data_IF_326379548193
#
_entry.id   IF_326379548193
#
_cell.length_a   1.000
_cell.length_b   1.000
_cell.length_c   1.000
_cell.angle_alpha   90.00
_cell.angle_beta   90.00
_cell.angle_gamma   90.00
#
_symmetry.space_group_name_H-M   'P 1'
#
loop_
_entity.id
_entity.type
_entity.pdbx_description
1 polymer ?
#
# COMPACT_ATOMS: atom_id res chain seq x y z
N UNK A 1 -14.34 17.38 18.32
CA UNK A 1 -13.05 16.32 18.45
C UNK A 1 -13.50 14.84 18.02
N UNK A 2 -14.72 14.63 17.70
CA UNK A 2 -15.07 12.98 17.03
C UNK A 2 -14.58 12.97 15.67
N UNK A 3 -14.50 13.95 14.99
CA UNK A 3 -13.43 13.49 13.56
C UNK A 3 -12.37 13.17 12.91
N UNK A 4 -11.78 13.49 13.87
CA UNK A 4 -10.36 13.64 13.64
C UNK A 4 -9.74 12.61 15.09
N UNK A 5 -10.91 11.42 14.95
CA UNK A 5 -10.44 10.21 15.80
C UNK A 5 -10.82 8.58 14.95
N UNK A 6 -11.85 9.35 13.95
CA UNK A 6 -12.27 8.72 12.78
C UNK A 6 -11.07 8.53 11.52
N UNK A 7 -10.87 9.55 11.27
CA UNK A 7 -9.89 10.13 10.21
C UNK A 7 -8.41 9.56 11.07
N UNK A 8 -7.89 9.39 12.18
CA UNK A 8 -6.89 8.37 12.36
C UNK A 8 -6.81 7.22 12.73
N UNK A 9 -8.05 6.75 13.00
CA UNK A 9 -8.56 5.38 12.78
C UNK A 9 -8.60 4.76 11.23
N UNK A 10 -9.15 5.37 10.28
CA UNK A 10 -9.04 4.68 9.06
C UNK A 10 -8.08 4.93 8.36
N UNK A 11 -6.92 6.11 8.41
CA UNK A 11 -5.01 5.99 7.93
C UNK A 11 -4.94 5.26 8.37
N UNK A 12 -5.06 4.46 9.57
CA UNK A 12 -4.31 3.68 10.27
C UNK A 12 -4.63 1.96 9.85
N UNK A 13 -5.87 1.65 9.47
CA UNK A 13 -6.27 0.72 8.49
C UNK A 13 -5.54 0.50 7.34
N UNK A 14 -5.80 2.15 6.39
CA UNK A 14 -4.78 1.71 5.13
C UNK A 14 -3.40 1.50 5.80
N UNK A 15 -2.59 1.80 6.31
CA UNK A 15 -1.19 1.49 6.64
C UNK A 15 -1.05 0.38 6.98
N UNK A 16 -2.37 -0.34 7.61
CA UNK A 16 -1.76 -1.90 7.78
C UNK A 16 -1.83 -2.18 6.73
N UNK A 17 -3.47 -2.32 5.78
CA UNK A 17 -3.20 -2.91 4.96
C UNK A 17 -1.94 -2.57 3.77
N UNK A 18 -1.27 -1.37 3.97
CA UNK A 18 -0.23 -1.34 2.63
C UNK A 18 0.64 -2.30 3.22
N UNK A 19 1.09 -2.47 4.85
CA UNK A 19 2.05 -2.95 5.27
C UNK A 19 2.09 -4.32 5.00
N UNK A 20 1.15 -5.06 4.68
CA UNK A 20 0.82 -6.83 4.37
C UNK A 20 1.16 -6.73 2.97
N UNK A 21 1.53 -5.90 2.33
CA UNK A 21 2.16 -5.72 0.88
C UNK A 21 3.21 -6.95 0.63
N UNK A 22 4.37 -7.00 1.22
CA UNK A 22 5.32 -7.89 1.00
C UNK A 22 4.83 -9.02 1.24
N UNK A 23 3.85 -9.51 2.44
CA UNK A 23 3.23 -10.72 2.62
C UNK A 23 2.67 -11.41 1.68
N UNK A 24 1.72 -10.79 0.86
CA UNK A 24 0.78 -10.72 -0.52
C UNK A 24 1.65 -11.14 -1.37
N UNK A 25 2.87 -10.46 -1.46
CA UNK A 25 3.61 -10.66 -2.89
C UNK A 25 4.30 -12.29 -2.73
N UNK A 26 4.53 -12.27 -1.70
CA UNK A 26 5.34 -13.44 -1.47
C UNK A 26 4.58 -14.40 -1.53
N UNK A 27 3.66 -14.45 -1.01
CA UNK A 27 2.37 -15.72 -0.93
C UNK A 27 1.71 -15.62 -2.36
N UNK A 28 1.58 -14.43 -3.44
CA UNK A 28 1.36 -14.60 -4.58
C UNK A 28 2.22 -14.85 -5.36
N UNK A 29 3.76 -14.93 -5.15
CA UNK A 29 4.91 -15.41 -6.10
C UNK A 29 4.77 -17.12 -6.28
N UNK A 30 3.66 -17.67 -5.16
CA UNK A 30 3.71 -19.28 -5.02
C UNK A 30 2.90 -19.63 -6.15
N UNK A 31 2.02 -18.43 -6.98
CA UNK A 31 1.01 -19.14 -7.85
C UNK A 31 1.71 -19.47 -9.06
N UNK A 32 1.22 -20.44 -9.83
CA UNK A 32 1.82 -20.68 -11.20
C UNK A 32 3.23 -21.32 -10.88
N UNK A 33 3.47 -22.27 -9.70
CA UNK A 33 4.62 -22.68 -9.63
C UNK A 33 3.97 -24.43 -9.12
N UNK A 34 4.46 -25.77 -9.28
CA UNK A 34 4.13 -26.78 -9.29
C UNK A 34 3.87 -26.78 -7.72
N UNK A 35 2.92 -26.49 -7.13
CA UNK A 35 2.44 -26.97 -6.03
C UNK A 35 1.52 -28.17 -5.79
N UNK A 36 1.29 -29.53 -5.37
CA UNK A 36 0.58 -30.27 -5.22
C UNK A 36 -0.83 -29.80 -4.17
N UNK A 37 -0.28 -29.24 -3.33
CA UNK A 37 -2.15 -28.64 -2.43
C UNK A 37 -2.71 -27.13 -3.07
N UNK A 38 -3.82 -28.05 -3.60
CA UNK A 38 -4.96 -26.85 -3.89
C UNK A 38 -5.22 -25.72 -3.06
N UNK A 39 -5.20 -25.72 -1.60
CA UNK A 39 -5.42 -25.01 -0.47
C UNK A 39 -4.23 -23.65 -0.83
N UNK A 40 -3.24 -24.22 -1.10
CA UNK A 40 -1.67 -22.93 -1.24
C UNK A 40 -2.31 -22.79 -2.84
N UNK A 41 -2.57 -23.30 -3.54
CA UNK A 41 -3.24 -22.65 -5.34
C UNK A 41 -4.06 -21.74 -4.94
N UNK A 42 -5.01 -21.80 -4.16
CA UNK A 42 -6.27 -20.98 -3.85
C UNK A 42 -5.66 -19.83 -3.40
N UNK A 43 -5.04 -19.94 -2.34
CA UNK A 43 -4.22 -18.77 -0.89
C UNK A 43 -3.25 -17.95 -2.02
N UNK A 44 -2.67 -18.59 -2.92
CA UNK A 44 -1.41 -17.75 -4.12
C UNK A 44 -2.45 -16.85 -4.91
N UNK A 45 -3.44 -17.10 -5.33
CA UNK A 45 -4.31 -16.83 -6.17
C UNK A 45 -5.26 -15.95 -5.78
N UNK A 46 -6.05 -15.93 -4.70
CA UNK A 46 -6.27 -14.66 -3.78
C UNK A 46 -5.39 -13.84 -3.41
N UNK A 47 -4.10 -14.12 -2.98
CA UNK A 47 -3.27 -12.98 -2.43
C UNK A 47 -3.06 -12.45 -4.22
N UNK A 48 -2.95 -12.70 -5.01
CA UNK A 48 -2.53 -12.07 -6.10
C UNK A 48 -3.92 -11.24 -6.69
N UNK A 49 -5.31 -11.64 -6.60
CA UNK A 49 -6.23 -10.75 -6.80
C UNK A 49 -5.99 -9.39 -6.09
N UNK A 50 -5.57 -9.67 -4.75
CA UNK A 50 -5.77 -8.42 -3.66
C UNK A 50 -4.60 -7.64 -3.69
N UNK A 51 -3.65 -8.12 -4.65
CA UNK A 51 -1.87 -7.39 -4.83
C UNK A 51 -2.83 -6.43 -5.86
N UNK A 52 -3.34 -7.11 -6.89
CA UNK A 52 -4.10 -6.22 -7.83
C UNK A 52 -4.89 -5.24 -7.88
N UNK A 53 -5.92 -5.57 -6.95
CA UNK A 53 -6.56 -4.68 -6.52
C UNK A 53 -5.95 -3.86 -5.34
N UNK A 54 -5.14 -3.53 -4.88
CA UNK A 54 -4.35 -2.73 -4.32
C UNK A 54 -3.74 -1.49 -4.86
N UNK A 55 -2.75 -2.70 -6.26
CA UNK A 55 -2.13 -1.67 -7.14
C UNK A 55 -3.21 -0.85 -7.94
N UNK A 56 -3.96 -1.28 -8.88
CA UNK A 56 -5.25 -0.81 -9.08
C UNK A 56 -5.31 0.27 -8.30
N UNK A 57 -6.23 0.33 -7.38
CA UNK A 57 -6.60 1.37 -6.76
C UNK A 57 -5.30 2.88 -6.40
N UNK A 58 -4.42 2.29 -5.72
CA UNK A 58 -2.37 3.00 -5.87
C UNK A 58 -3.04 4.20 -7.38
N UNK A 59 -3.08 3.60 -8.16
CA UNK A 59 -3.20 3.87 -9.77
C UNK A 59 -4.35 4.79 -9.91
N UNK A 60 -5.50 4.77 -9.01
CA UNK A 60 -6.39 5.55 -8.94
C UNK A 60 -6.03 7.35 -8.16
N UNK A 61 -5.07 7.39 -7.40
CA UNK A 61 -4.67 8.66 -6.53
C UNK A 61 -5.00 9.57 -7.82
N UNK A 62 -5.14 10.88 -6.86
CA UNK A 62 -5.41 12.00 -8.39
C UNK A 62 -4.19 12.94 -7.91
N UNK A 63 -3.00 12.69 -7.67
CA UNK A 63 -1.81 13.31 -7.73
C UNK A 63 -0.37 12.24 -7.77
N UNK A 64 -0.02 12.66 -8.72
CA UNK A 64 1.26 11.76 -8.90
C UNK A 64 2.15 11.29 -7.75
N UNK A 65 2.76 12.31 -7.44
CA UNK A 65 3.25 12.32 -6.29
C UNK A 65 2.40 11.62 -5.24
N UNK A 66 1.68 11.76 -4.66
CA UNK A 66 0.83 10.76 -3.94
C UNK A 66 1.16 9.10 -4.64
N UNK A 67 0.73 8.83 -5.67
CA UNK A 67 1.51 7.64 -6.44
C UNK A 67 2.81 6.88 -6.04
N UNK A 68 3.99 7.83 -6.49
CA UNK A 68 4.97 7.68 -6.11
C UNK A 68 5.49 7.71 -4.45
N UNK A 69 4.85 8.37 -3.79
CA UNK A 69 5.10 8.10 -2.30
C UNK A 69 4.60 6.43 -2.13
N UNK A 70 3.17 6.50 -2.23
CA UNK A 70 3.04 5.03 -1.61
C UNK A 70 3.77 3.97 -2.25
N UNK A 71 3.95 3.41 -3.48
CA UNK A 71 4.17 3.23 -4.22
C UNK A 71 5.72 3.02 -4.23
N UNK A 72 6.78 4.14 -3.72
CA UNK A 72 7.83 3.72 -3.27
C UNK A 72 7.83 3.08 -1.74
N UNK A 73 7.13 3.70 -1.27
CA UNK A 73 6.98 3.29 0.71
C UNK A 73 6.52 2.04 0.91
N UNK A 74 5.52 1.42 0.01
CA UNK A 74 5.06 -0.03 0.54
C UNK A 74 4.56 -1.27 -0.83
N UNK A 75 5.48 -0.68 -2.24
CA UNK A 75 5.15 -1.79 -2.95
C UNK A 75 6.71 -2.18 -3.71
N UNK A 76 7.87 -1.49 -3.78
CA UNK A 76 9.23 -1.43 -4.04
C UNK A 76 9.75 -2.16 -2.83
N UNK A 77 9.36 -3.71 -3.31
CA UNK A 77 10.04 -5.33 -2.53
C UNK A 77 11.12 -5.30 -2.71
N UNK A 78 11.95 -4.62 -1.28
CA UNK A 78 13.45 -4.99 -1.41
C UNK A 78 13.94 -3.93 0.03
N UNK A 79 13.86 -2.91 -0.21
CA UNK A 79 14.00 -2.07 0.31
C UNK A 79 12.57 -1.12 1.31
N UNK A 80 12.47 -1.52 2.40
CA UNK A 80 11.54 -0.93 3.38
C UNK A 80 11.85 0.25 3.73
N UNK A 81 11.80 1.23 2.83
CA UNK A 81 12.30 2.87 2.66
C UNK A 81 11.42 3.30 3.53
N UNK A 82 12.38 3.69 4.91
CA UNK A 82 12.31 4.54 5.71
C UNK A 82 11.42 5.82 5.12
N UNK A 83 10.48 6.47 6.02
CA UNK A 83 10.22 7.79 5.50
C UNK A 83 10.89 8.72 5.27
N UNK A 84 12.23 9.02 5.64
CA UNK A 84 13.32 9.66 5.34
C UNK A 84 13.86 9.44 3.75
N UNK A 85 14.07 8.13 3.69
CA UNK A 85 14.64 7.54 2.45
C UNK A 85 13.83 7.88 0.98
N UNK A 86 12.47 7.82 1.36
CA UNK A 86 11.73 8.12 0.44
C UNK A 86 11.29 9.46 0.06
N UNK A 87 11.49 10.59 0.62
CA UNK A 87 11.12 12.08 0.45
C UNK A 87 12.41 12.01 0.53
N UNK A 88 14.32 11.93 0.23
CA UNK A 88 15.30 12.38 0.06
C UNK A 88 15.49 11.86 -1.74
N UNK A 89 15.09 10.69 -1.61
CA UNK A 89 15.42 10.03 -2.83
C UNK A 89 13.79 10.60 -4.31
N UNK A 90 13.03 10.89 -3.53
CA UNK A 90 11.71 11.99 -4.37
C UNK A 90 12.52 13.10 -4.68
N UNK A 91 13.31 13.64 -4.09
CA UNK A 91 13.77 15.52 -3.97
C UNK A 91 12.81 15.99 -3.17
N UNK A 92 11.71 15.66 -2.15
CA UNK A 92 10.72 16.51 -1.60
C UNK A 92 10.91 17.25 -0.37
N UNK A 93 10.49 17.97 0.38
CA UNK A 93 10.68 18.33 1.87
C UNK A 93 10.05 17.27 2.43
N UNK A 94 10.29 17.20 3.54
CA UNK A 94 10.14 16.55 4.45
C UNK A 94 8.32 16.32 5.18
N UNK A 95 8.16 17.92 5.00
CA UNK A 95 6.65 18.40 5.16
C UNK A 95 6.08 18.15 4.30
N UNK A 96 6.35 18.69 3.22
CA UNK A 96 5.82 18.13 1.89
C UNK A 96 5.56 17.02 2.18
N UNK A 97 6.09 15.87 2.14
CA UNK A 97 5.63 14.20 2.10
C UNK A 97 5.04 13.83 2.35
N UNK A 98 4.96 14.54 4.38
CA UNK A 98 4.03 14.11 5.00
C UNK A 98 2.43 14.40 4.80
N UNK A 99 2.84 16.16 4.26
CA UNK A 99 1.41 16.35 3.77
C UNK A 99 0.91 15.34 2.62
N UNK A 100 1.13 15.15 1.64
CA UNK A 100 1.32 14.30 0.52
C UNK A 100 0.44 13.06 0.67
N UNK A 101 1.81 12.37 1.74
CA UNK A 101 1.15 10.86 2.46
C UNK A 101 -0.36 11.09 3.36
N UNK A 102 -0.17 11.66 3.90
CA UNK A 102 -1.64 12.13 4.57
C UNK A 102 -2.36 11.85 3.85
N UNK A 103 -2.64 12.97 2.76
CA UNK A 103 -3.85 12.80 1.48
C UNK A 103 -4.27 11.68 1.09
N UNK A 104 -3.44 10.79 0.66
CA UNK A 104 -2.46 10.18 -0.10
C UNK A 104 -3.88 8.97 1.04
N UNK A 105 -3.07 9.12 1.54
CA UNK A 105 -3.64 7.91 2.55
C UNK A 105 -5.26 7.95 3.25
N UNK A 106 -5.94 9.12 3.21
CA UNK A 106 -7.41 9.54 3.94
C UNK A 106 -7.91 9.21 1.84
N UNK A 107 -7.43 9.60 0.53
CA UNK A 107 -8.29 8.64 -0.43
C UNK A 107 -8.48 7.69 -0.51
N UNK A 108 -7.12 6.72 -0.01
CA UNK A 108 -7.23 5.42 -0.03
C UNK A 108 -8.23 4.55 1.17
N UNK A 109 -8.03 5.76 1.95
CA UNK A 109 -8.92 5.15 2.98
C UNK A 109 -10.93 5.42 1.95
N UNK A 110 -10.78 6.54 2.06
CA UNK A 110 -12.79 6.41 1.00
C UNK A 110 -12.55 5.70 0.36
N UNK A 111 -11.23 4.89 -0.65
CA UNK A 111 -11.73 4.12 -2.09
C UNK A 111 -11.92 2.59 -0.98
N UNK A 112 -11.38 2.49 -0.27
CA UNK A 112 -11.20 0.83 0.51
C UNK A 112 -12.41 1.10 1.53
N UNK A 113 -13.00 1.67 1.61
CA UNK A 113 -14.52 2.12 2.39
C UNK A 113 -14.18 2.19 4.45
N UNK A 114 -13.22 2.45 4.52
CA UNK A 114 -12.37 2.31 6.19
C UNK A 114 -13.05 3.54 7.09
#
# INVERSE_FOLDING_TARGET
>A
MRENRVERSSRKKVDEKLKAVPKLVAVASLYGRKIARQELVERSKEALEELEDIKSTIALLPQKEQQDIIEKRYLKHNEYDTDIQVYMELNMSESYYYRMKREALETLAFFWGF
#
